data_IF_669072745593
#
_entry.id   IF_669072745593
#
_cell.length_a   1.000
_cell.length_b   1.000
_cell.length_c   1.000
_cell.angle_alpha   90.00
_cell.angle_beta   90.00
_cell.angle_gamma   90.00
#
_symmetry.space_group_name_H-M   'P 1'
#
loop_
_entity.id
_entity.type
_entity.pdbx_description
1 polymer ?
#
# COMPACT_ATOMS: atom_id res chain seq x y z
N UNK A 1 -12.47 13.29 9.84
CA UNK A 1 -13.80 12.80 9.14
C UNK A 1 -14.80 12.58 10.24
N UNK A 2 -14.55 11.90 11.11
CA UNK A 2 -15.28 11.72 12.23
C UNK A 2 -16.66 12.95 12.50
N UNK A 3 -15.53 14.23 12.90
CA UNK A 3 -16.81 15.53 12.83
C UNK A 3 -17.42 16.05 11.57
N UNK A 4 -17.24 15.70 10.66
CA UNK A 4 -18.14 15.97 9.44
C UNK A 4 -19.70 15.54 9.35
N UNK A 5 -19.19 13.67 10.26
CA UNK A 5 -20.99 13.02 10.61
C UNK A 5 -21.87 13.51 11.16
N UNK A 6 -21.11 14.68 12.31
CA UNK A 6 -22.10 15.01 13.71
C UNK A 6 -22.40 16.23 13.59
N UNK A 7 -21.09 17.42 12.68
CA UNK A 7 -21.95 18.34 12.71
C UNK A 7 -22.73 19.07 12.08
N UNK A 8 -23.30 19.64 11.96
CA UNK A 8 -24.68 20.35 11.62
C UNK A 8 -23.85 21.02 10.57
N UNK A 9 -25.02 21.31 9.47
CA UNK A 9 -24.17 22.49 8.18
C UNK A 9 -23.24 21.91 7.31
N UNK A 10 -23.03 20.92 7.66
CA UNK A 10 -21.74 19.59 6.81
C UNK A 10 -22.16 18.79 6.19
N UNK A 11 -21.19 18.39 5.12
CA UNK A 11 -22.13 16.72 4.54
C UNK A 11 -20.17 16.14 4.75
N UNK A 12 -20.59 14.41 5.01
CA UNK A 12 -19.76 13.94 5.30
C UNK A 12 -18.45 13.66 4.13
N UNK A 13 -17.16 13.59 4.50
CA UNK A 13 -16.29 13.15 3.45
C UNK A 13 -16.63 11.72 2.76
N UNK A 14 -17.36 12.35 1.27
CA UNK A 14 -17.22 10.81 0.28
C UNK A 14 -16.24 10.09 -0.46
N UNK A 15 -15.56 9.85 0.80
CA UNK A 15 -14.50 9.21 0.01
C UNK A 15 -13.62 7.95 1.35
N UNK A 16 -13.44 7.33 0.76
CA UNK A 16 -12.71 6.40 1.77
C UNK A 16 -11.39 5.97 1.29
N UNK A 17 -10.08 5.83 2.40
CA UNK A 17 -8.69 6.15 2.29
C UNK A 17 -8.16 4.29 2.59
N UNK A 18 -7.13 4.51 2.07
CA UNK A 18 -6.03 3.28 2.27
C UNK A 18 -4.52 3.58 3.14
N UNK A 19 -4.67 3.21 3.61
CA UNK A 19 -3.01 4.49 4.74
C UNK A 19 -2.28 3.24 4.61
N UNK A 20 -1.27 3.48 4.31
CA UNK A 20 0.03 2.33 4.22
C UNK A 20 1.37 3.42 5.02
N UNK A 21 1.81 2.24 6.12
CA UNK A 21 2.66 2.57 6.72
C UNK A 21 3.96 2.00 7.05
N UNK A 22 4.82 2.19 8.20
CA UNK A 22 5.31 1.45 8.82
C UNK A 22 5.48 1.78 10.30
N UNK A 23 5.15 1.56 11.52
CA UNK A 23 4.85 1.46 12.76
C UNK A 23 6.25 0.22 13.69
N UNK A 24 6.33 1.19 14.85
CA UNK A 24 7.43 0.61 15.38
C UNK A 24 6.67 0.02 16.40
N UNK A 25 7.08 -1.86 16.90
CA UNK A 25 6.86 -2.76 17.59
C UNK A 25 7.31 -2.14 19.15
N UNK A 26 6.52 -2.93 20.19
CA UNK A 26 6.78 -2.40 21.28
C UNK A 26 8.55 -3.01 22.01
N UNK A 27 8.83 -4.06 21.23
CA UNK A 27 10.27 -4.04 21.30
C UNK A 27 11.79 -3.13 20.43
N UNK A 28 10.97 -2.23 19.28
CA UNK A 28 11.43 -1.34 18.42
C UNK A 28 11.59 -1.60 17.33
N UNK A 29 11.22 -2.98 16.35
CA UNK A 29 11.01 -3.35 14.96
C UNK A 29 9.68 -2.72 14.42
N UNK A 30 10.39 -2.69 13.59
CA UNK A 30 9.99 -1.75 11.94
C UNK A 30 8.46 -3.13 11.54
N UNK A 31 7.32 -2.58 11.76
CA UNK A 31 6.37 -3.55 11.81
C UNK A 31 4.97 -2.85 10.24
N UNK A 32 5.31 -3.29 8.67
CA UNK A 32 4.29 -2.66 7.79
C UNK A 32 2.98 -2.44 8.56
N UNK A 33 2.20 -1.52 8.04
CA UNK A 33 0.63 -1.46 8.68
C UNK A 33 -0.31 -0.84 7.44
N UNK A 34 -1.35 -1.48 6.92
CA UNK A 34 -2.14 -0.80 6.23
C UNK A 34 -3.43 -0.43 7.14
N UNK A 35 -3.99 0.64 7.08
CA UNK A 35 -5.61 0.75 7.51
C UNK A 35 -6.28 1.24 6.36
N UNK A 36 -7.67 1.01 6.63
CA UNK A 36 -8.86 1.41 5.86
C UNK A 36 -9.68 2.14 6.71
N UNK A 37 -9.69 3.81 6.22
CA UNK A 37 -10.71 4.54 6.78
C UNK A 37 -11.88 5.13 5.94
N UNK A 38 -13.29 4.74 6.39
CA UNK A 38 -14.35 5.04 6.23
C UNK A 38 -14.84 6.31 6.12
N UNK A 39 -15.74 7.06 5.34
CA UNK A 39 -16.50 8.28 5.07
C UNK A 39 -17.18 8.34 6.98
N UNK A 40 -17.80 7.11 7.61
CA UNK A 40 -18.18 7.44 9.22
C UNK A 40 -17.27 8.00 10.01
N UNK A 41 -16.06 7.80 9.53
CA UNK A 41 -14.76 8.14 10.34
C UNK A 41 -14.47 6.57 11.31
N UNK A 42 -14.88 5.71 10.66
CA UNK A 42 -14.42 3.75 10.92
C UNK A 42 -13.11 3.51 10.54
N UNK A 43 -12.21 3.16 11.02
CA UNK A 43 -10.87 2.60 10.60
C UNK A 43 -10.73 1.40 11.17
N UNK A 44 -10.07 0.68 9.99
CA UNK A 44 -9.87 -1.36 9.99
C UNK A 44 -8.78 -1.42 9.65
N UNK A 45 -7.72 -2.15 11.11
CA UNK A 45 -6.69 -2.81 10.01
C UNK A 45 -6.47 -4.11 8.91
N UNK A 46 -5.68 -3.99 7.72
CA UNK A 46 -5.47 -5.53 7.41
C UNK A 46 -4.31 -5.64 7.04
N UNK A 47 -3.92 -6.83 6.20
CA UNK A 47 -3.35 -7.34 5.93
C UNK A 47 -2.85 -7.55 4.18
N UNK A 48 -4.28 -7.32 3.40
CA UNK A 48 -4.29 -6.66 1.96
C UNK A 48 -6.07 -6.71 2.00
N UNK A 49 -6.31 -5.40 1.45
CA UNK A 49 -7.34 -5.14 1.29
C UNK A 49 -7.85 -4.06 -0.15
N UNK A 50 -8.87 -4.19 -0.51
CA UNK A 50 -9.15 -3.35 -1.75
C UNK A 50 -10.24 -2.09 -1.82
N UNK A 51 -10.52 -1.16 -2.14
CA UNK A 51 -11.71 -0.09 -2.08
C UNK A 51 -11.91 0.03 -3.44
N UNK A 52 -13.22 0.44 -3.56
CA UNK A 52 -13.67 1.12 -5.43
C UNK A 52 -14.32 0.10 -5.95
N UNK A 53 -14.33 0.25 -7.11
CA UNK A 53 -15.03 -0.35 -7.99
C UNK A 53 -14.51 -1.72 -8.09
N UNK A 54 -15.32 -2.98 -7.95
CA UNK A 54 -14.84 -4.11 -8.09
C UNK A 54 -14.46 -5.08 -6.76
N UNK A 55 -14.71 -4.31 -5.45
CA UNK A 55 -13.75 -4.49 -4.40
C UNK A 55 -13.81 -6.00 -4.03
N UNK A 56 -14.91 -6.49 -4.00
CA UNK A 56 -15.63 -7.73 -3.60
C UNK A 56 -14.73 -9.30 -4.48
N UNK A 57 -14.86 -8.83 -5.89
CA UNK A 57 -13.96 -9.70 -6.36
C UNK A 57 -12.38 -9.68 -6.05
N UNK A 58 -11.84 -8.49 -6.02
CA UNK A 58 -10.76 -7.87 -6.12
C UNK A 58 -9.86 -8.52 -4.33
N UNK A 59 -11.06 -8.25 -3.19
CA UNK A 59 -10.56 -8.91 -2.15
C UNK A 59 -10.66 -10.25 -2.23
N UNK A 60 -11.56 -11.26 -2.95
CA UNK A 60 -11.41 -12.80 -2.81
C UNK A 60 -10.28 -13.03 -3.52
N UNK A 61 -9.60 -12.25 -4.55
CA UNK A 61 -8.43 -12.50 -5.28
C UNK A 61 -6.89 -12.65 -4.11
N UNK A 62 -7.27 -11.68 -3.43
CA UNK A 62 -5.74 -10.93 -2.46
C UNK A 62 -6.19 -12.32 -1.44
N UNK A 63 -7.48 -12.65 -0.86
CA UNK A 63 -7.51 -14.20 -0.13
C UNK A 63 -6.86 -15.28 -0.54
N UNK A 64 -7.54 -15.61 -1.79
CA UNK A 64 -6.61 -16.92 -2.12
C UNK A 64 -4.89 -16.54 -2.47
N UNK A 65 -4.44 -15.49 -2.80
CA UNK A 65 -2.99 -15.32 -3.28
C UNK A 65 -2.17 -14.77 -1.76
N UNK A 66 -3.35 -14.87 -0.55
CA UNK A 66 -2.02 -13.95 0.55
C UNK A 66 -2.53 -15.48 1.15
N UNK A 67 -3.59 -15.99 1.00
CA UNK A 67 -3.68 -17.56 2.21
C UNK A 67 -2.51 -18.44 1.69
N UNK A 68 -1.94 -18.59 0.53
CA UNK A 68 -1.29 -19.52 -0.25
C UNK A 68 0.25 -19.35 0.96
N UNK A 69 0.62 -18.35 1.52
CA UNK A 69 1.77 -18.46 1.65
C UNK A 69 1.79 -17.78 3.51
N UNK A 70 1.26 -19.14 4.45
CA UNK A 70 1.10 -19.55 5.55
C UNK A 70 2.48 -19.17 6.52
N UNK A 71 2.68 -17.83 7.02
CA UNK A 71 3.45 -17.76 8.15
C UNK A 71 4.96 -16.66 7.52
N UNK A 72 4.93 -16.94 6.34
CA UNK A 72 6.20 -15.63 5.86
C UNK A 72 5.90 -14.80 5.33
N UNK A 73 6.38 -13.66 5.91
CA UNK A 73 6.11 -11.66 5.45
C UNK A 73 6.39 -12.07 3.91
N UNK A 74 5.43 -11.85 2.76
CA UNK A 74 5.50 -11.69 1.40
C UNK A 74 6.53 -10.59 1.21
N UNK A 75 7.61 -11.18 0.47
CA UNK A 75 8.70 -10.49 -0.12
C UNK A 75 8.58 -8.98 -0.41
N UNK A 76 8.73 -7.71 -0.31
CA UNK A 76 8.32 -6.71 -1.07
C UNK A 76 8.36 -6.75 -2.88
N UNK A 77 8.80 -7.36 -3.35
CA UNK A 77 8.58 -7.79 -4.99
C UNK A 77 7.45 -8.57 -5.74
N UNK A 78 7.09 -9.74 -4.78
CA UNK A 78 5.94 -10.38 -4.72
C UNK A 78 4.79 -9.76 -4.36
N UNK A 79 4.78 -8.97 -3.18
CA UNK A 79 3.42 -7.95 -3.06
C UNK A 79 3.37 -7.05 -3.91
N UNK A 80 4.07 -6.37 -4.60
CA UNK A 80 4.39 -5.63 -5.76
C UNK A 80 3.66 -6.48 -6.87
N UNK A 81 3.88 -7.33 -7.64
CA UNK A 81 3.33 -8.51 -8.32
C UNK A 81 2.31 -8.95 -8.18
N UNK A 82 1.64 -9.22 -6.98
CA UNK A 82 0.26 -9.44 -6.32
C UNK A 82 -0.74 -8.38 -6.52
N UNK A 83 -0.46 -7.28 -6.08
CA UNK A 83 -1.07 -6.09 -6.44
C UNK A 83 -1.36 -6.08 -7.67
N UNK A 84 -0.30 -5.59 -8.76
CA UNK A 84 -0.79 -5.47 -10.11
C UNK A 84 -1.39 -6.92 -10.89
N UNK A 85 -1.54 -8.07 -10.45
CA UNK A 85 -2.27 -8.62 -10.74
C UNK A 85 -3.62 -8.73 -10.05
N UNK A 86 -3.85 -8.46 -8.91
CA UNK A 86 -5.22 -7.99 -8.48
C UNK A 86 -5.96 -6.70 -9.26
N UNK A 87 -5.03 -5.67 -9.48
CA UNK A 87 -5.98 -4.60 -10.29
C UNK A 87 -5.73 -5.03 -11.62
N UNK A 88 -5.07 -6.07 -12.47
CA UNK A 88 -5.62 -6.48 -13.84
C UNK A 88 -7.05 -6.99 -13.96
N UNK A 89 -7.40 -7.61 -13.28
CA UNK A 89 -8.49 -8.63 -12.84
C UNK A 89 -9.73 -7.78 -12.98
N UNK A 90 -9.83 -6.57 -11.88
CA UNK A 90 -10.52 -5.65 -12.08
C UNK A 90 -10.42 -4.47 -13.05
N UNK A 91 -9.49 -4.28 -13.98
CA UNK A 91 -9.36 -3.31 -15.13
C UNK A 91 -9.97 -3.82 -16.41
N UNK A 92 -10.70 -2.82 -17.00
CA UNK A 92 -11.12 -3.39 -17.95
C UNK A 92 -10.31 -2.68 -19.09
N UNK A 93 -9.58 -3.28 -19.57
CA UNK A 93 -8.59 -2.84 -20.77
C UNK A 93 -6.98 -3.17 -20.68
N UNK A 94 -6.12 -2.38 -21.48
CA UNK A 94 -4.86 -3.12 -21.01
C UNK A 94 -4.00 -2.03 -20.23
N UNK A 95 -3.60 -2.27 -19.33
CA UNK A 95 -2.87 -1.97 -17.92
C UNK A 95 -1.22 -1.81 -18.94
N UNK A 96 -1.31 -0.07 -19.02
CA UNK A 96 0.17 0.53 -18.95
C UNK A 96 1.03 1.05 -18.31
N UNK A 97 2.36 1.72 -18.49
CA UNK A 97 2.74 2.41 -17.16
C UNK A 97 2.12 3.89 -17.23
N UNK A 98 1.49 4.18 -17.97
CA UNK A 98 0.62 5.14 -17.77
C UNK A 98 -0.97 5.33 -16.85
N UNK A 99 -1.39 4.69 -16.82
CA UNK A 99 -2.65 3.73 -16.20
C UNK A 99 -2.76 3.35 -14.47
N UNK A 100 -1.59 3.58 -14.27
CA UNK A 100 -1.53 2.68 -12.92
C UNK A 100 -0.30 3.37 -12.02
N UNK A 101 -0.17 3.82 -11.02
CA UNK A 101 0.20 4.61 -9.87
C UNK A 101 0.56 3.49 -8.57
N UNK A 102 2.11 3.31 -8.50
CA UNK A 102 2.49 2.79 -7.13
C UNK A 102 3.38 3.02 -6.42
N UNK A 103 3.27 2.85 -5.09
CA UNK A 103 3.93 3.96 -3.99
C UNK A 103 4.04 2.56 -2.55
N UNK A 104 5.66 2.88 -2.82
CA UNK A 104 5.75 1.36 -1.77
C UNK A 104 6.53 2.04 -0.18
N UNK A 105 6.65 1.14 0.68
CA UNK A 105 7.56 1.64 2.13
C UNK A 105 7.53 0.45 2.41
N UNK A 106 9.51 0.47 2.62
CA UNK A 106 10.16 -0.56 3.08
C UNK A 106 11.27 -0.68 3.20
N UNK A 107 12.40 -1.41 3.39
CA UNK A 107 13.52 -1.67 3.80
C UNK A 107 14.46 -0.83 2.70
N UNK A 108 14.17 -1.38 1.28
CA UNK A 108 14.52 -0.91 0.45
C UNK A 108 14.28 0.76 0.08
N UNK A 109 13.53 1.06 0.71
CA UNK A 109 12.95 3.13 1.01
C UNK A 109 14.07 3.86 2.08
N UNK A 110 15.01 2.83 2.40
CA UNK A 110 15.77 3.38 3.21
C UNK A 110 17.15 4.17 2.66
N UNK A 111 17.20 5.41 3.06
CA UNK A 111 18.59 6.09 1.94
C UNK A 111 19.15 5.97 3.24
N UNK A 112 20.89 6.13 2.78
CA UNK A 112 22.18 5.90 3.21
C UNK A 112 22.41 7.26 3.06
N UNK A 113 22.58 8.03 4.18
CA UNK A 113 22.95 9.51 4.18
C UNK A 113 24.27 9.41 5.01
N UNK A 114 25.34 10.39 4.33
CA UNK A 114 26.71 10.32 4.36
C UNK A 114 26.55 11.56 5.47
N UNK A 115 26.82 11.93 6.29
CA UNK A 115 27.24 13.06 7.19
C UNK A 115 28.28 13.77 6.64
N UNK A 116 28.71 15.29 6.90
CA UNK A 116 29.78 15.60 6.35
C UNK A 116 30.92 15.48 7.26
N UNK A 117 30.80 14.47 8.52
CA UNK A 117 31.73 14.20 9.44
C UNK A 117 32.30 12.38 9.00
N UNK A 118 31.63 11.72 7.92
CA UNK A 118 31.81 10.65 7.20
C UNK A 118 31.10 9.37 7.82
N UNK A 119 30.45 9.60 8.94
CA UNK A 119 29.64 8.92 9.30
C UNK A 119 28.36 8.37 7.90
N UNK A 120 27.78 7.17 7.68
CA UNK A 120 27.18 6.59 7.27
C UNK A 120 25.46 6.62 8.50
N UNK A 121 24.66 7.53 8.03
CA UNK A 121 23.34 7.10 8.88
C UNK A 121 22.33 6.59 7.65
N UNK A 122 21.57 5.52 8.48
CA UNK A 122 20.79 4.99 7.70
C UNK A 122 19.53 5.55 8.01
N UNK A 123 18.82 6.04 7.28
CA UNK A 123 17.41 6.80 7.70
C UNK A 123 16.18 5.71 8.18
N UNK A 124 14.97 5.81 8.88
CA UNK A 124 14.28 5.19 8.92
C UNK A 124 13.15 4.93 7.38
N UNK A 125 12.20 4.11 7.21
CA UNK A 125 11.70 3.38 5.85
C UNK A 125 10.92 5.07 5.60
N UNK A 126 10.82 5.25 4.07
CA UNK A 126 10.65 6.66 3.58
C UNK A 126 9.09 6.32 2.74
N UNK A 127 8.57 6.60 2.34
CA UNK A 127 7.69 6.49 0.68
C UNK A 127 8.29 6.87 -0.29
N UNK A 128 8.21 5.60 -0.93
CA UNK A 128 8.55 5.84 -2.66
C UNK A 128 7.67 5.70 -3.53
N UNK A 129 7.45 6.07 -4.31
CA UNK A 129 6.75 6.35 -5.53
C UNK A 129 7.12 5.76 -6.88
N UNK A 130 7.41 4.59 -7.36
CA UNK A 130 7.90 4.11 -8.30
C UNK A 130 7.86 5.26 -9.76
N UNK A 131 8.51 5.01 -10.62
CA UNK A 131 8.91 5.46 -11.48
C UNK A 131 7.76 4.65 -12.79
N UNK A 132 8.08 5.78 -14.04
CA UNK A 132 7.37 5.10 -15.36
C UNK A 132 7.70 3.58 -15.67
N UNK A 133 8.91 3.75 -15.84
CA UNK A 133 9.94 2.73 -15.96
C UNK A 133 10.30 1.49 -15.42
N UNK A 134 10.25 1.59 -13.69
CA UNK A 134 10.05 0.37 -12.77
C UNK A 134 8.82 -0.08 -13.37
N UNK A 135 7.45 0.65 -13.01
CA UNK A 135 6.60 -0.04 -13.64
C UNK A 135 6.17 -0.61 -14.66
N UNK A 136 7.19 -0.39 -15.49
CA UNK A 136 7.33 -1.42 -16.90
C UNK A 136 7.57 -2.59 -16.57
N UNK A 137 8.65 -2.10 -16.21
CA UNK A 137 9.86 -3.60 -15.94
C UNK A 137 8.92 -4.80 -14.95
N UNK A 138 8.42 -4.32 -14.11
CA UNK A 138 7.25 -5.00 -12.99
C UNK A 138 5.59 -5.54 -14.57
N UNK A 139 5.50 -4.69 -15.06
CA UNK A 139 4.21 -4.94 -16.16
C UNK A 139 5.11 -6.38 -17.28
N UNK A 140 5.93 -6.11 -17.56
CA UNK A 140 7.06 -6.83 -18.29
C UNK A 140 6.77 -8.45 -17.91
N UNK A 141 7.02 -8.52 -16.54
CA UNK A 141 7.25 -9.71 -15.96
C UNK A 141 6.19 -10.13 -15.35
N UNK A 142 5.29 -9.89 -15.45
CA UNK A 142 3.32 -10.39 -15.33
C UNK A 142 3.06 -11.24 -16.18
#
# INVERSE_FOLDING_TARGET
MQEFTQSGGVRPFGVSLLIAGIDEDDHGNARPCLYQLDPSGAYFPWKATAIGKNMASLKSFLEKRYGTNTEDLMILEDTIHTAILALKEGFEGQLDENSIEIGIIGADTVTKMVTPTGEVKTTKPQFKKLGKSEIRDYLANI
#
